data_IF_670852847491
#
_entry.id   IF_670852847491
#
_cell.length_a   1.000
_cell.length_b   1.000
_cell.length_c   1.000
_cell.angle_alpha   90.00
_cell.angle_beta   90.00
_cell.angle_gamma   90.00
#
_symmetry.space_group_name_H-M   'P 1'
#
loop_
_entity.id
_entity.type
_entity.pdbx_description
1 polymer ?
#
# COMPACT_ATOMS: atom_id res chain seq x y z
N UNK A 1 -12.32 44.54 2.98
CA UNK A 1 -11.53 43.93 2.11
C UNK A 1 -10.45 43.66 3.22
N UNK A 2 -10.85 42.24 3.79
CA UNK A 2 -10.29 41.65 4.83
C UNK A 2 -9.93 40.36 4.22
N UNK A 3 -8.28 40.71 4.69
CA UNK A 3 -6.56 39.70 4.08
C UNK A 3 -6.60 39.20 4.96
N UNK A 4 -7.07 38.00 4.73
CA UNK A 4 -6.48 36.64 6.01
C UNK A 4 -5.04 36.49 5.91
N UNK A 5 -4.05 36.65 6.85
CA UNK A 5 -2.72 35.90 6.42
C UNK A 5 -3.02 34.69 7.04
N UNK A 6 -2.63 33.69 5.94
CA UNK A 6 -3.03 32.03 6.70
C UNK A 6 -1.47 31.83 7.10
N UNK A 7 -0.50 32.25 8.05
CA UNK A 7 0.32 31.47 8.83
C UNK A 7 0.74 29.51 8.44
N UNK A 8 1.66 29.52 7.44
CA UNK A 8 2.06 28.14 7.30
C UNK A 8 3.13 27.58 8.29
N UNK A 9 2.57 26.97 9.27
CA UNK A 9 3.80 26.38 9.57
C UNK A 9 4.14 25.06 8.68
N UNK A 10 5.58 24.74 8.19
CA UNK A 10 6.11 23.82 7.79
C UNK A 10 6.91 23.16 8.63
N UNK A 11 6.51 21.90 9.31
CA UNK A 11 7.79 21.18 10.01
C UNK A 11 8.01 20.33 9.70
N UNK A 12 9.29 20.92 9.26
CA UNK A 12 10.10 20.23 7.94
C UNK A 12 11.13 19.53 9.32
N UNK A 13 11.16 18.16 9.41
CA UNK A 13 12.19 16.87 9.05
C UNK A 13 11.63 15.61 9.30
N UNK A 14 11.37 14.93 8.03
CA UNK A 14 11.80 13.61 7.71
C UNK A 14 11.56 13.30 6.36
N UNK A 15 12.78 13.08 6.02
CA UNK A 15 13.10 12.99 4.07
C UNK A 15 12.42 11.87 3.54
N UNK A 16 11.60 12.72 1.97
CA UNK A 16 11.51 12.23 1.06
C UNK A 16 10.16 11.88 0.88
N UNK A 17 8.95 12.49 1.40
CA UNK A 17 7.53 12.82 1.32
C UNK A 17 7.08 14.15 1.21
N UNK A 18 6.42 14.81 1.26
CA UNK A 18 6.05 16.33 1.00
C UNK A 18 4.49 15.89 1.47
N UNK A 19 4.45 15.82 3.04
CA UNK A 19 2.79 16.04 3.04
C UNK A 19 2.53 17.55 3.22
N UNK A 20 1.58 17.94 2.78
CA UNK A 20 0.88 18.99 2.79
C UNK A 20 -0.04 19.01 4.63
N UNK A 21 -0.01 19.21 5.45
CA UNK A 21 -0.88 19.47 6.85
C UNK A 21 -1.18 20.94 7.03
N UNK A 22 -1.82 21.22 6.59
CA UNK A 22 -3.01 22.26 6.45
C UNK A 22 -3.28 22.35 8.01
N UNK A 23 -2.79 22.74 8.93
CA UNK A 23 -2.70 22.97 9.86
C UNK A 23 -3.68 24.26 10.28
N UNK A 24 -5.44 24.42 10.30
CA UNK A 24 -5.83 25.69 10.60
C UNK A 24 -5.91 25.83 11.81
N UNK A 25 -5.05 26.89 12.74
CA UNK A 25 -4.88 27.15 14.08
C UNK A 25 -5.96 28.45 14.23
N UNK A 26 -7.08 27.88 15.07
CA UNK A 26 -8.14 28.64 15.77
C UNK A 26 -9.25 28.49 14.98
N UNK A 27 -10.29 27.84 14.68
CA UNK A 27 -11.60 27.72 14.58
C UNK A 27 -12.23 27.10 15.99
N UNK A 28 -12.09 27.74 16.82
CA UNK A 28 -12.81 27.58 18.30
C UNK A 28 -13.83 28.64 18.20
N UNK A 29 -13.12 29.76 18.15
CA UNK A 29 -14.15 30.98 17.91
C UNK A 29 -15.66 30.32 17.12
N UNK A 30 -15.29 30.29 15.98
CA UNK A 30 -16.19 30.16 14.15
C UNK A 30 -17.20 29.07 15.40
N UNK A 31 -17.49 28.56 16.20
CA UNK A 31 -18.49 27.11 16.23
C UNK A 31 -18.07 26.50 15.04
N UNK A 32 -16.90 26.00 14.27
CA UNK A 32 -16.62 25.35 13.55
C UNK A 32 -16.33 24.12 13.72
N UNK A 33 -16.76 22.98 13.29
CA UNK A 33 -15.93 21.24 13.72
C UNK A 33 -14.62 21.12 12.87
N UNK A 34 -13.95 20.91 13.65
CA UNK A 34 -12.16 20.78 12.90
C UNK A 34 -12.72 19.31 12.39
N UNK A 35 -13.13 18.93 11.38
CA UNK A 35 -13.24 17.62 10.26
C UNK A 35 -11.98 17.46 10.22
N UNK A 36 -10.96 16.47 10.90
CA UNK A 36 -9.66 15.95 10.33
C UNK A 36 -10.24 15.22 9.13
N UNK A 37 -9.34 15.65 7.93
CA UNK A 37 -9.80 15.22 6.79
C UNK A 37 -8.89 14.17 6.88
N UNK A 38 -8.15 12.96 7.05
CA UNK A 38 -7.86 11.86 7.17
C UNK A 38 -7.47 11.90 4.87
N UNK A 39 -5.98 12.03 5.06
CA UNK A 39 -5.82 12.11 3.65
C UNK A 39 -5.59 10.68 3.00
N UNK A 40 -7.27 9.71 2.88
CA UNK A 40 -7.01 8.34 2.17
C UNK A 40 -6.02 8.39 0.87
N UNK A 41 -5.51 7.41 1.02
CA UNK A 41 -4.71 6.95 -0.08
C UNK A 41 -4.90 5.99 -0.93
N UNK A 42 -5.72 6.17 -2.42
CA UNK A 42 -5.97 5.35 -3.64
C UNK A 42 -4.90 4.56 -4.19
N UNK A 43 -4.77 3.49 -4.47
CA UNK A 43 -4.03 2.68 -5.39
C UNK A 43 -4.72 1.70 -5.72
N UNK A 44 -4.71 1.64 -7.55
CA UNK A 44 -5.08 1.16 -8.03
C UNK A 44 -4.58 0.16 -8.92
N UNK A 45 -4.68 -0.91 -9.20
CA UNK A 45 -4.00 -2.39 -10.25
C UNK A 45 -4.85 -2.57 -10.85
N UNK A 46 -3.77 -3.21 -12.25
CA UNK A 46 -4.43 -4.18 -13.15
C UNK A 46 -4.03 -5.68 -12.67
N UNK A 47 -5.11 -6.44 -12.45
CA UNK A 47 -5.40 -7.87 -11.81
C UNK A 47 -5.31 -8.70 -12.94
N UNK A 48 -4.48 -9.75 -12.54
CA UNK A 48 -4.39 -10.79 -13.68
C UNK A 48 -5.74 -11.69 -13.96
N UNK A 49 -6.71 -11.91 -15.03
CA UNK A 49 -7.61 -12.22 -15.26
C UNK A 49 -7.84 -13.72 -14.83
N UNK A 50 -9.10 -14.03 -13.83
CA UNK A 50 -9.57 -14.95 -13.05
C UNK A 50 -8.82 -15.73 -11.83
N UNK A 51 -7.77 -14.16 -11.25
CA UNK A 51 -6.93 -14.95 -9.81
C UNK A 51 -6.94 -14.17 -8.92
N UNK A 52 -8.32 -13.29 -9.14
CA UNK A 52 -8.87 -12.09 -7.89
C UNK A 52 -9.69 -13.33 -6.77
N UNK A 53 -9.34 -13.08 -5.72
CA UNK A 53 -9.79 -14.16 -4.70
C UNK A 53 -10.05 -13.16 -3.54
N UNK A 54 -11.59 -13.29 -2.51
CA UNK A 54 -11.99 -12.70 -1.97
C UNK A 54 -11.64 -14.02 -0.62
N UNK A 55 -11.35 -13.36 0.58
CA UNK A 55 -11.55 -14.78 1.59
C UNK A 55 -12.53 -14.09 3.13
N UNK A 56 -13.62 -14.54 2.95
CA UNK A 56 -14.21 -13.79 4.56
C UNK A 56 -13.37 -14.48 5.61
N UNK A 57 -13.31 -13.84 7.01
CA UNK A 57 -13.43 -14.45 8.20
C UNK A 57 -13.64 -15.83 8.65
N UNK A 58 -13.17 -16.52 8.97
CA UNK A 58 -13.44 -18.52 9.41
C UNK A 58 -14.76 -17.93 10.64
N UNK A 59 -14.30 -17.03 11.38
CA UNK A 59 -15.04 -17.17 12.57
C UNK A 59 -16.24 -16.18 12.52
N UNK A 60 -17.63 -16.35 12.63
CA UNK A 60 -18.91 -15.42 12.08
C UNK A 60 -19.33 -13.97 12.09
N UNK A 61 -18.39 -13.87 13.85
CA UNK A 61 -18.57 -12.65 13.94
C UNK A 61 -17.01 -11.64 14.06
N UNK A 62 -16.46 -12.34 12.82
CA UNK A 62 -15.05 -12.03 12.48
C UNK A 62 -15.50 -11.00 11.12
N UNK A 63 -14.92 -9.55 11.35
CA UNK A 63 -14.75 -8.67 10.58
C UNK A 63 -13.32 -8.29 9.47
N UNK A 64 -12.52 -9.43 9.80
CA UNK A 64 -11.27 -9.57 8.64
C UNK A 64 -11.70 -10.01 7.57
N UNK A 65 -10.92 -9.62 6.30
CA UNK A 65 -11.36 -10.02 4.62
C UNK A 65 -9.81 -10.30 4.12
N UNK A 66 -9.69 -11.23 3.54
CA UNK A 66 -8.23 -11.57 3.10
C UNK A 66 -8.38 -11.43 1.06
N UNK A 67 -7.85 -10.39 0.93
CA UNK A 67 -7.80 -10.64 -0.73
C UNK A 67 -7.02 -11.15 -1.38
N UNK A 68 -6.67 -12.20 -2.47
CA UNK A 68 -5.45 -12.57 -2.98
C UNK A 68 -5.28 -12.61 -4.65
N UNK A 69 -4.39 -12.16 -5.11
CA UNK A 69 -4.64 -11.71 -6.36
C UNK A 69 -3.07 -11.94 -6.88
N UNK A 70 -2.84 -12.16 -8.68
CA UNK A 70 -1.79 -11.54 -8.95
C UNK A 70 -1.62 -10.30 -10.41
N UNK A 71 -0.89 -9.61 -10.13
CA UNK A 71 -0.28 -8.40 -10.52
C UNK A 71 0.82 -8.31 -11.72
N UNK A 72 0.90 -7.93 -12.97
CA UNK A 72 1.90 -7.94 -13.92
C UNK A 72 2.68 -6.49 -12.84
N UNK A 73 4.06 -7.11 -12.85
CA UNK A 73 5.38 -6.42 -12.44
C UNK A 73 5.22 -4.95 -12.88
N UNK A 74 4.45 -4.20 -14.24
CA UNK A 74 4.59 -2.87 -14.71
C UNK A 74 3.43 -2.40 -14.15
N UNK A 75 2.12 -3.32 -14.05
CA UNK A 75 1.55 -2.76 -13.23
C UNK A 75 1.29 -2.76 -11.80
N UNK A 76 1.95 -2.78 -10.88
CA UNK A 76 2.29 -2.71 -9.84
C UNK A 76 2.18 -1.16 -9.45
N UNK A 77 1.20 -1.09 -8.56
CA UNK A 77 1.18 0.83 -8.23
C UNK A 77 2.39 1.25 -7.21
N UNK A 78 3.10 2.37 -7.61
CA UNK A 78 3.66 2.97 -6.57
C UNK A 78 3.46 3.76 -5.07
N UNK A 79 4.01 3.88 -4.56
CA UNK A 79 3.76 4.66 -2.88
C UNK A 79 2.52 4.60 -2.53
N UNK A 80 2.70 2.73 -2.14
CA UNK A 80 2.25 2.18 -1.38
C UNK A 80 2.49 2.69 0.09
N UNK A 81 2.18 2.92 1.11
CA UNK A 81 2.49 3.39 2.52
C UNK A 81 3.19 2.13 3.14
N UNK A 82 4.48 2.42 3.72
CA UNK A 82 5.34 1.35 4.00
C UNK A 82 5.81 2.03 5.58
N UNK A 83 5.23 2.61 6.54
CA UNK A 83 5.54 2.52 7.88
C UNK A 83 4.94 1.35 8.77
N UNK A 84 3.91 0.71 8.31
CA UNK A 84 3.19 -0.43 8.94
C UNK A 84 4.71 -1.83 9.14
N UNK A 85 5.54 -1.63 8.47
CA UNK A 85 6.58 -2.61 7.98
C UNK A 85 7.44 -2.42 9.36
N UNK A 86 7.64 -3.12 9.88
CA UNK A 86 8.70 -3.39 10.98
C UNK A 86 9.73 -3.30 10.60
N UNK A 87 9.98 -3.78 9.39
CA UNK A 87 11.62 -3.72 8.86
C UNK A 87 12.20 -3.18 7.96
N UNK A 88 13.49 -2.85 8.46
CA UNK A 88 13.81 -2.21 7.20
C UNK A 88 14.49 -2.80 6.24
N UNK A 89 14.21 -2.43 4.82
CA UNK A 89 14.31 -3.06 3.45
C UNK A 89 15.89 -2.30 2.95
N UNK A 90 16.81 -3.04 3.30
CA UNK A 90 17.91 -3.10 2.85
C UNK A 90 18.15 -3.50 1.14
N UNK A 91 18.51 -2.92 0.36
CA UNK A 91 18.38 -3.19 -1.14
C UNK A 91 19.73 -4.25 -1.43
N UNK A 92 20.47 -4.15 -0.22
CA UNK A 92 21.72 -4.66 -0.51
C UNK A 92 22.46 -5.74 0.17
N UNK A 93 20.98 -6.58 0.95
CA UNK A 93 21.17 -7.75 1.37
C UNK A 93 21.04 -8.90 0.38
N UNK A 94 21.72 -10.15 0.87
CA UNK A 94 21.55 -11.18 0.32
C UNK A 94 20.33 -11.43 -0.37
N UNK A 95 19.23 -11.86 0.14
CA UNK A 95 17.67 -11.59 0.45
C UNK A 95 17.29 -10.92 -0.75
N UNK A 96 17.14 -9.32 -0.53
CA UNK A 96 17.30 -8.60 -2.27
C UNK A 96 18.03 -8.91 -3.26
N UNK A 97 19.31 -9.67 -3.43
CA UNK A 97 19.84 -9.67 -4.52
C UNK A 97 19.39 -10.82 -4.83
N UNK A 98 18.65 -11.76 -4.30
CA UNK A 98 18.28 -13.15 -4.61
C UNK A 98 16.72 -13.04 -4.93
N UNK A 99 15.90 -12.26 -4.62
CA UNK A 99 14.71 -11.45 -5.02
C UNK A 99 14.68 -11.01 -6.52
N UNK A 100 16.00 -9.80 -6.48
CA UNK A 100 16.59 -9.29 -7.71
C UNK A 100 16.70 -10.50 -9.28
N UNK A 101 17.61 -11.35 -8.73
CA UNK A 101 17.78 -12.12 -9.40
C UNK A 101 16.60 -12.98 -9.89
N UNK A 102 16.04 -13.68 -8.96
CA UNK A 102 15.05 -14.35 -9.80
C UNK A 102 13.75 -13.51 -10.69
N UNK A 103 13.27 -12.43 -10.11
CA UNK A 103 12.66 -11.65 -11.43
C UNK A 103 13.39 -11.03 -12.17
N UNK A 104 14.64 -10.77 -12.08
CA UNK A 104 15.23 -10.52 -13.77
C UNK A 104 15.41 -11.60 -14.67
N UNK A 105 15.56 -13.09 -14.25
CA UNK A 105 15.23 -14.35 -15.17
C UNK A 105 14.38 -14.17 -15.76
N UNK A 106 13.18 -13.47 -15.63
CA UNK A 106 11.87 -13.28 -16.88
C UNK A 106 11.65 -15.12 -16.81
N UNK A 107 11.69 -15.77 -16.13
CA UNK A 107 11.34 -17.30 -16.66
C UNK A 107 9.64 -17.45 -16.37
N UNK A 108 9.17 -16.57 -15.81
CA UNK A 108 7.50 -16.75 -15.76
C UNK A 108 7.42 -17.03 -14.60
N UNK A 109 8.15 -18.00 -13.24
CA UNK A 109 7.63 -18.42 -11.79
C UNK A 109 8.11 -17.48 -10.79
N UNK A 110 8.08 -16.37 -11.49
CA UNK A 110 8.75 -15.40 -10.01
C UNK A 110 7.37 -15.29 -8.64
N UNK A 111 6.42 -15.38 -8.97
CA UNK A 111 5.06 -16.01 -8.24
C UNK A 111 5.05 -16.89 -7.65
N UNK A 112 5.66 -17.92 -8.56
CA UNK A 112 5.81 -19.09 -7.37
C UNK A 112 7.18 -19.36 -6.44
N UNK A 113 8.21 -18.53 -6.78
CA UNK A 113 9.53 -18.40 -5.81
C UNK A 113 9.76 -17.58 -4.88
N UNK A 114 8.82 -16.40 -5.09
CA UNK A 114 8.08 -15.21 -4.33
C UNK A 114 7.08 -15.37 -3.15
N UNK A 115 7.09 -14.84 -2.16
CA UNK A 115 6.15 -14.98 -1.04
C UNK A 115 5.09 -14.07 -1.46
N UNK A 116 5.21 -12.98 -2.33
CA UNK A 116 4.55 -11.79 -2.94
C UNK A 116 4.56 -10.70 -1.54
N UNK A 117 3.66 -9.78 -1.90
CA UNK A 117 3.73 -8.68 -1.12
C UNK A 117 2.49 -8.46 -0.06
N UNK A 118 2.34 -8.26 1.28
CA UNK A 118 0.86 -8.34 2.26
C UNK A 118 1.31 -6.88 2.58
N UNK A 119 -0.25 -6.64 2.64
CA UNK A 119 -1.01 -5.19 3.00
C UNK A 119 -1.91 -5.08 4.04
N UNK A 120 -1.74 -4.21 4.69
CA UNK A 120 -3.36 -3.88 5.33
C UNK A 120 -4.08 -2.76 4.81
N UNK A 121 -5.12 -2.63 4.76
CA UNK A 121 -5.95 -1.45 3.85
C UNK A 121 -7.32 -1.02 4.51
N UNK A 122 -8.06 -0.10 4.35
CA UNK A 122 -8.96 -0.08 4.94
C UNK A 122 -10.21 -0.39 4.07
N UNK A 123 -10.13 -0.77 3.16
CA UNK A 123 -10.87 -1.32 1.86
C UNK A 123 -10.23 -1.95 0.61
N UNK A 124 -11.01 -3.13 0.00
CA UNK A 124 -10.25 -3.15 -1.17
C UNK A 124 -11.73 -3.58 -2.26
N UNK A 125 -11.47 -2.88 -3.45
CA UNK A 125 -13.09 -2.87 -4.63
C UNK A 125 -12.36 -3.72 -5.99
N UNK A 126 -13.14 -4.61 -6.34
CA UNK A 126 -12.54 -5.03 -7.33
C UNK A 126 -13.52 -4.99 -8.57
N UNK A 127 -13.33 -4.13 -9.50
CA UNK A 127 -13.90 -4.16 -10.96
C UNK A 127 -13.47 -5.39 -12.05
N UNK A 128 -14.43 -6.22 -11.66
CA UNK A 128 -14.67 -7.48 -12.34
C UNK A 128 -14.24 -7.27 -14.01
N UNK A 129 -14.82 -6.24 -14.46
CA UNK A 129 -15.13 -5.97 -16.02
C UNK A 129 -14.19 -5.52 -16.42
N UNK A 130 -13.22 -4.56 -15.73
CA UNK A 130 -12.21 -3.65 -16.14
C UNK A 130 -10.76 -4.61 -15.48
N UNK A 131 -11.05 -5.45 -14.13
CA UNK A 131 -10.05 -6.36 -13.99
C UNK A 131 -9.19 -5.24 -13.26
N UNK A 132 -9.79 -4.15 -12.66
CA UNK A 132 -9.03 -3.67 -11.52
C UNK A 132 -9.22 -3.66 -10.47
N UNK A 133 -8.25 -3.95 -9.19
CA UNK A 133 -8.27 -3.88 -7.98
C UNK A 133 -7.75 -2.39 -7.32
N UNK A 134 -8.99 -1.78 -6.64
CA UNK A 134 -8.60 -0.05 -6.13
C UNK A 134 -8.47 -0.73 -4.21
N UNK A 135 -7.51 -0.57 -3.81
CA UNK A 135 -7.12 -0.57 -2.49
C UNK A 135 -7.15 1.10 -1.78
N UNK A 136 -7.88 0.93 -0.86
CA UNK A 136 -8.05 2.79 0.13
C UNK A 136 -6.87 2.20 1.27
N UNK A 137 -5.85 3.22 1.39
CA UNK A 137 -4.87 3.54 3.16
C UNK A 137 -5.83 4.87 3.77
N UNK A 138 -6.15 4.70 4.68
CA UNK A 138 -7.28 5.84 5.44
C UNK A 138 -6.19 5.90 6.07
N UNK A 139 -5.32 5.64 6.57
CA UNK A 139 -4.18 5.74 7.74
C UNK A 139 -2.21 5.05 7.44
N UNK A 140 -2.14 5.85 7.47
CA UNK A 140 -0.69 5.25 6.95
C UNK A 140 0.25 4.44 8.61
N UNK A 141 -0.29 4.94 10.05
CA UNK A 141 -0.14 3.64 10.77
C UNK A 141 -0.59 2.40 10.70
N UNK A 142 -1.46 2.45 10.12
CA UNK A 142 -2.61 0.97 10.29
C UNK A 142 -2.86 0.89 8.63
N UNK A 143 -2.11 1.20 8.29
CA UNK A 143 -2.68 0.56 6.21
C UNK A 143 -1.62 0.97 5.81
N UNK A 144 -0.46 0.28 5.00
CA UNK A 144 0.07 -0.19 4.13
C UNK A 144 0.68 -1.69 4.22
N UNK A 145 1.98 -1.35 3.71
CA UNK A 145 3.10 -2.72 3.25
C UNK A 145 3.33 -3.62 4.85
N UNK A 146 2.86 -4.37 5.57
CA UNK A 146 3.48 -5.58 6.50
C UNK A 146 4.32 -6.35 6.33
N UNK A 147 4.31 -7.35 4.69
CA UNK A 147 5.34 -8.02 4.63
C UNK A 147 5.58 -7.60 3.12
N UNK A 148 6.81 -8.35 2.73
CA UNK A 148 7.50 -8.48 1.53
C UNK A 148 7.89 -6.70 0.76
N UNK A 149 8.20 -6.00 1.71
CA UNK A 149 8.89 -4.72 1.39
C UNK A 149 9.92 -4.80 1.08
N UNK A 150 11.05 -5.81 0.77
CA UNK A 150 12.16 -5.84 -0.33
C UNK A 150 11.39 -6.82 -1.43
N UNK A 151 10.16 -7.23 -1.70
CA UNK A 151 9.84 -7.54 -3.29
C UNK A 151 9.59 -6.43 -3.75
N UNK A 152 8.57 -5.84 -2.73
CA UNK A 152 8.05 -4.32 -3.38
C UNK A 152 8.77 -3.08 -4.04
N UNK A 153 10.19 -2.64 -3.54
CA UNK A 153 10.67 -2.16 -3.11
C UNK A 153 11.31 -2.17 -4.97
N UNK A 154 11.99 -4.09 -4.82
CA UNK A 154 12.82 -4.31 -6.42
C UNK A 154 11.94 -4.16 -7.38
N UNK A 155 10.04 -4.73 -7.22
CA UNK A 155 9.56 -4.85 -8.28
C UNK A 155 9.30 -3.06 -9.27
N UNK A 156 9.04 -2.61 -7.72
CA UNK A 156 8.99 -0.87 -8.23
C UNK A 156 10.04 -0.36 -9.08
N UNK A 157 11.62 -0.97 -8.77
CA UNK A 157 13.08 -0.50 -9.24
C UNK A 157 13.02 -1.19 -11.12
N UNK A 158 12.03 -1.95 -10.86
CA UNK A 158 12.28 -2.52 -12.19
C UNK A 158 11.02 -2.62 -13.06
N UNK A 159 9.97 -1.56 -12.79
CA UNK A 159 8.62 -1.52 -13.75
C UNK A 159 9.33 -0.68 -15.11
N UNK A 160 8.66 -1.16 -16.28
CA UNK A 160 8.90 -0.46 -17.51
C UNK A 160 10.17 -1.29 -18.12
N UNK A 161 10.59 -2.47 -17.72
CA UNK A 161 11.63 -2.99 -18.19
C UNK A 161 10.59 -4.35 -19.18
N UNK A 162 9.33 -4.52 -19.37
CA UNK A 162 8.84 -5.47 -19.90
C UNK A 162 9.30 -6.53 -19.48
N UNK A 163 9.13 -7.01 -18.33
CA UNK A 163 9.29 -8.42 -17.41
C UNK A 163 7.74 -8.82 -17.37
N UNK A 164 7.90 -10.38 -18.33
CA UNK A 164 6.69 -11.28 -18.41
C UNK A 164 6.22 -12.20 -17.01
N UNK A 165 6.33 -11.49 -15.76
CA UNK A 165 6.62 -11.64 -14.41
C UNK A 165 5.38 -11.04 -13.72
N UNK A 166 4.79 -11.62 -12.79
CA UNK A 166 3.85 -11.65 -12.14
C UNK A 166 4.32 -11.64 -10.58
N UNK A 167 3.62 -10.88 -9.85
CA UNK A 167 3.73 -10.91 -8.49
C UNK A 167 2.38 -11.37 -7.12
N UNK A 168 2.47 -11.71 -6.76
CA UNK A 168 1.37 -12.12 -4.97
C UNK A 168 0.75 -10.86 -4.22
N UNK A 169 -0.41 -10.72 -4.75
CA UNK A 169 -0.87 -9.41 -3.24
C UNK A 169 -1.41 -10.31 -2.88
N UNK A 170 -1.18 -9.99 -1.40
CA UNK A 170 -2.16 -10.72 -0.33
C UNK A 170 -3.05 -8.95 0.40
N UNK A 171 -4.25 -8.55 0.68
CA UNK A 171 -4.30 -7.35 1.22
C UNK A 171 -5.64 -8.11 2.01
N UNK A 172 -5.38 -7.49 3.25
CA UNK A 172 -6.12 -7.76 4.47
C UNK A 172 -6.75 -6.11 4.96
N UNK A 173 -8.30 -6.47 5.25
CA UNK A 173 -9.03 -5.45 5.89
C UNK A 173 -9.59 -6.23 7.26
N UNK A 174 -9.94 -5.10 8.14
CA UNK A 174 -10.08 -5.36 9.83
C UNK A 174 -9.33 -5.61 10.53
N UNK A 175 -8.19 -5.30 10.27
CA UNK A 175 -6.91 -6.16 10.97
C UNK A 175 -5.98 -4.96 11.60
N UNK A 176 -6.42 -3.41 12.00
CA UNK A 176 -6.29 -2.67 12.35
C UNK A 176 -5.43 -2.53 13.65
N UNK A 177 -6.44 -3.50 14.73
CA UNK A 177 -6.46 -3.64 15.70
C UNK A 177 -4.82 -4.85 16.23
N UNK A 178 -4.85 -5.55 15.42
CA UNK A 178 -3.43 -6.81 15.12
C UNK A 178 -2.76 -6.17 14.59
N UNK A 179 -2.55 -5.33 13.81
CA UNK A 179 -1.23 -5.57 12.88
C UNK A 179 0.01 -5.16 13.40
N UNK A 180 0.46 -5.15 14.51
CA UNK A 180 1.37 -5.06 15.04
C UNK A 180 1.85 -6.61 15.35
N UNK A 181 0.72 -7.46 15.45
CA UNK A 181 1.18 -8.77 16.00
C UNK A 181 1.30 -9.68 14.28
N UNK A 182 0.83 -9.03 13.09
CA UNK A 182 1.11 -10.23 11.53
C UNK A 182 2.54 -9.84 10.88
#
# INVERSE_FOLDING_TARGET
NIVFMIDIFVISKITQYRYYVIAITDVRSLGLSTKWRTLMIKKTMKVRENTFRKLEDPFENGAAKKYVFYVKVDDVAEGIPMATNPRDQKLTSGVATAIKESLLSNDGYFHLKNRGIVLSAESVHYNNKEKIATIIFSDELSHGNIDGGHTYKIVCEHKGENLEQYVQFEVMTGVEDIIENL
#
